data_IF_669892381718
#
_entry.id   IF_669892381718
#
_cell.length_a   1.000
_cell.length_b   1.000
_cell.length_c   1.000
_cell.angle_alpha   90.00
_cell.angle_beta   90.00
_cell.angle_gamma   90.00
#
_symmetry.space_group_name_H-M   'P 1'
#
loop_
_entity.id
_entity.type
_entity.pdbx_description
1 polymer ?
#
# COMPACT_ATOMS: atom_id res chain seq x y z
N UNK A 1 -0.97 22.28 -7.56
CA UNK A 1 -1.81 21.31 -6.49
C UNK A 1 -0.63 19.49 -6.50
N UNK A 2 -0.67 19.26 -5.20
CA UNK A 2 -0.34 18.21 -5.31
C UNK A 2 -1.19 16.54 -5.18
N UNK A 3 -2.59 16.68 -5.76
CA UNK A 3 -3.12 15.52 -5.68
C UNK A 3 -2.26 14.62 -6.15
N UNK A 4 -1.56 14.58 -7.54
CA UNK A 4 -0.87 14.09 -8.29
C UNK A 4 0.22 13.19 -7.70
N UNK A 5 0.89 13.93 -6.78
CA UNK A 5 1.92 13.55 -6.46
C UNK A 5 1.58 12.59 -5.00
N UNK A 6 -0.02 13.06 -4.57
CA UNK A 6 0.06 12.19 -3.38
C UNK A 6 -0.97 10.77 -3.68
N UNK A 7 -1.15 10.98 -5.02
CA UNK A 7 -1.97 9.92 -6.17
C UNK A 7 -0.45 8.99 -6.74
N UNK A 8 0.61 9.48 -7.07
CA UNK A 8 1.46 8.52 -6.97
C UNK A 8 2.32 7.91 -6.11
N UNK A 9 1.91 8.68 -4.72
CA UNK A 9 1.89 7.56 -3.14
C UNK A 9 1.09 6.76 -3.19
N UNK A 10 -0.03 6.60 -3.45
CA UNK A 10 -0.92 5.87 -3.24
C UNK A 10 -0.87 4.23 -4.20
N UNK A 11 -0.07 4.31 -5.37
CA UNK A 11 0.26 3.84 -6.29
C UNK A 11 1.49 2.96 -5.72
N UNK A 12 2.69 3.86 -5.11
CA UNK A 12 3.65 3.07 -5.29
C UNK A 12 3.46 2.54 -3.36
N UNK A 13 2.37 2.60 -2.80
CA UNK A 13 2.05 2.11 -1.28
C UNK A 13 1.67 0.45 -2.03
N UNK A 14 0.87 0.71 -3.01
CA UNK A 14 0.53 -0.82 -3.55
C UNK A 14 1.44 -1.92 -3.96
N UNK A 15 2.45 -1.08 -4.91
CA UNK A 15 3.58 -1.40 -4.85
C UNK A 15 4.41 -1.83 -4.50
N UNK A 16 4.60 -1.42 -3.12
CA UNK A 16 5.19 -2.19 -1.82
C UNK A 16 4.56 -2.90 -1.29
N UNK A 17 3.04 -3.59 -1.05
CA UNK A 17 2.49 -4.24 -0.52
C UNK A 17 2.73 -5.21 -1.50
N UNK A 18 2.88 -5.50 -2.83
CA UNK A 18 2.93 -6.66 -3.61
C UNK A 18 4.23 -7.16 -3.63
N UNK A 19 5.40 -5.90 -3.57
CA UNK A 19 6.26 -6.69 -3.27
C UNK A 19 6.88 -7.17 -1.89
N UNK A 20 6.00 -6.87 -0.93
CA UNK A 20 6.11 -7.48 0.57
C UNK A 20 5.66 -8.95 0.31
N UNK A 21 4.75 -9.01 -0.53
CA UNK A 21 3.62 -10.67 -0.86
C UNK A 21 4.57 -11.36 -1.33
N UNK A 22 5.61 -10.82 -2.61
CA UNK A 22 6.58 -11.66 -3.67
C UNK A 22 7.86 -12.02 -1.94
N UNK A 23 8.06 -11.40 -0.96
CA UNK A 23 9.09 -11.45 -0.46
C UNK A 23 8.30 -12.64 0.49
N UNK A 24 7.16 -12.75 1.04
CA UNK A 24 6.65 -13.38 2.00
C UNK A 24 6.66 -14.84 1.16
N UNK A 25 6.67 -15.43 -0.23
CA UNK A 25 6.61 -16.33 -0.57
C UNK A 25 8.19 -16.67 -0.59
N UNK A 26 9.00 -16.03 -0.92
CA UNK A 26 10.18 -16.34 -0.60
C UNK A 26 11.58 -16.51 0.67
N UNK A 27 10.29 -16.33 1.72
CA UNK A 27 10.82 -15.81 2.93
C UNK A 27 9.93 -16.80 4.01
N UNK A 28 9.68 -17.99 4.03
CA UNK A 28 8.77 -18.56 5.01
C UNK A 28 8.64 -18.48 6.46
N UNK A 29 10.04 -18.32 6.54
CA UNK A 29 10.11 -17.98 8.53
C UNK A 29 9.03 -16.87 8.82
N UNK A 30 9.52 -15.88 8.21
CA UNK A 30 9.07 -14.42 8.20
C UNK A 30 7.51 -14.27 6.95
N UNK A 31 7.23 -15.24 6.78
CA UNK A 31 5.95 -14.94 5.39
C UNK A 31 4.93 -14.41 5.97
N UNK A 32 4.14 -14.83 7.59
CA UNK A 32 2.89 -14.25 7.67
C UNK A 32 3.09 -13.35 8.33
N UNK A 33 4.19 -12.47 8.87
CA UNK A 33 4.25 -10.73 9.11
C UNK A 33 3.88 -10.07 8.30
N UNK A 34 5.09 -10.85 6.84
CA UNK A 34 5.22 -10.01 5.55
C UNK A 34 3.66 -9.57 4.61
N UNK A 35 2.36 -11.27 4.97
CA UNK A 35 1.91 -10.65 4.72
C UNK A 35 0.77 -9.85 5.34
N UNK A 36 1.13 -9.88 6.41
CA UNK A 36 0.55 -9.17 7.63
C UNK A 36 0.24 -7.86 7.15
N UNK A 37 1.59 -7.45 6.91
CA UNK A 37 2.23 -5.85 6.80
C UNK A 37 1.87 -5.41 5.71
N UNK A 38 1.61 -6.41 4.37
CA UNK A 38 0.92 -6.00 3.11
C UNK A 38 0.26 -5.46 3.27
N UNK A 39 -1.03 -6.15 3.73
CA UNK A 39 -2.77 -6.11 3.83
C UNK A 39 -2.66 -4.22 4.37
N UNK A 40 -1.65 -4.51 5.45
CA UNK A 40 -1.81 -2.91 6.28
C UNK A 40 -1.35 -1.85 5.48
N UNK A 41 -0.48 -2.06 4.62
CA UNK A 41 0.12 -1.09 3.56
C UNK A 41 -0.70 -1.11 2.96
N UNK A 42 -1.70 -1.67 1.93
CA UNK A 42 -2.87 -2.00 1.22
C UNK A 42 -3.67 -1.06 1.39
N UNK A 43 -4.16 -1.66 2.85
CA UNK A 43 -5.22 -0.36 3.57
C UNK A 43 -5.01 0.69 3.56
N UNK A 44 -3.74 1.44 4.17
CA UNK A 44 -3.49 2.36 4.33
C UNK A 44 -3.68 3.21 2.66
N UNK A 45 -2.85 2.30 1.83
CA UNK A 45 -2.87 3.57 0.51
C UNK A 45 -4.48 3.60 0.11
N UNK A 46 -5.72 2.60 0.36
CA UNK A 46 -7.05 2.79 0.04
C UNK A 46 -7.42 3.97 0.80
N UNK A 47 -7.12 4.36 2.18
CA UNK A 47 -7.83 5.02 3.44
C UNK A 47 -7.29 6.58 2.74
N UNK A 48 -5.86 6.57 2.51
CA UNK A 48 -5.39 7.82 1.32
C UNK A 48 -6.21 7.94 -0.01
N UNK A 49 -6.28 7.30 -0.51
CA UNK A 49 -7.04 7.13 -2.07
C UNK A 49 -8.42 8.31 -1.56
N UNK A 50 -9.08 7.20 -0.69
CA UNK A 50 -10.59 7.84 -0.05
C UNK A 50 -10.37 9.47 0.40
N UNK A 51 -9.30 9.95 1.23
CA UNK A 51 -9.04 10.98 2.07
C UNK A 51 -9.09 12.19 0.47
N UNK A 52 -8.43 11.72 -0.75
CA UNK A 52 -7.73 12.50 -1.33
C UNK A 52 -9.54 12.82 -2.10
N UNK A 53 -9.87 11.69 -2.38
CA UNK A 53 -11.14 11.93 -3.33
C UNK A 53 -12.06 12.59 -2.44
N UNK A 54 -12.26 12.64 -1.12
CA UNK A 54 -13.22 13.21 -0.42
C UNK A 54 -12.95 14.69 -0.49
N UNK A 55 -11.48 15.17 -0.25
CA UNK A 55 -11.03 16.10 -0.04
C UNK A 55 -11.21 16.88 -1.68
N UNK A 56 -11.17 16.31 -2.95
CA UNK A 56 -11.45 17.16 -4.19
C UNK A 56 -12.90 17.58 -4.44
N UNK A 57 -13.80 17.01 -3.69
CA UNK A 57 -14.89 17.81 -4.12
C UNK A 57 -15.55 18.87 -3.11
#
# INVERSE_FOLDING_TARGET
MAFEAILDEVEQLHDVGERLEGLAEQHPPVSKALVTIAGNVRNLATVLAVLVATKLR
#
